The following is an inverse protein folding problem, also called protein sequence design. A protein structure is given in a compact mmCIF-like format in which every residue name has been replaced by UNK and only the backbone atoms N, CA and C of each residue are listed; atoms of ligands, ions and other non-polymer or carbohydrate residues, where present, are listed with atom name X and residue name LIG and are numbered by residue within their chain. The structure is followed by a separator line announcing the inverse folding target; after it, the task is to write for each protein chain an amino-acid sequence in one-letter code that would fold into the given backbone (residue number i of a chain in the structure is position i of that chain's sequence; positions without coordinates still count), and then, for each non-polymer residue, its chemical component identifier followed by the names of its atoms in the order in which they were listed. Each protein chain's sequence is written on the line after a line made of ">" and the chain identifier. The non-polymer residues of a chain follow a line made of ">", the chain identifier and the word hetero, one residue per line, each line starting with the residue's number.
data_IF_941918944898
#
_entry.id   IF_941918944898
#
_cell.length_a   1.000
_cell.length_b   1.000
_cell.length_c   1.000
_cell.angle_alpha   90.00
_cell.angle_beta   90.00
_cell.angle_gamma   90.00
#
_symmetry.space_group_name_H-M   'P 1'
#
loop_
_entity.id
_entity.type
_entity.pdbx_description
1 polymer ?
#
# COMPACT_ATOMS: atom_id res chain seq x y z
N UNK A 1 -10.78 -11.01 6.89
CA UNK A 1 -11.05 -10.72 5.25
C UNK A 1 -10.20 -9.41 4.78
N UNK A 2 -9.84 -8.87 5.36
CA UNK A 2 -8.74 -7.68 4.75
C UNK A 2 -7.42 -8.54 4.73
N UNK A 3 -6.87 -9.31 5.57
CA UNK A 3 -5.32 -10.04 5.17
C UNK A 3 -5.45 -10.90 4.30
N UNK A 4 -6.42 -11.57 3.64
CA UNK A 4 -6.43 -12.43 2.62
C UNK A 4 -6.09 -11.76 1.13
N UNK A 5 -6.63 -10.41 0.99
CA UNK A 5 -7.10 -9.61 0.31
C UNK A 5 -5.41 -9.15 0.05
N UNK A 6 -4.71 -8.74 1.14
CA UNK A 6 -3.34 -7.80 1.19
C UNK A 6 -2.43 -9.52 0.31
N UNK A 7 -2.43 -10.56 1.30
CA UNK A 7 -1.80 -11.87 1.04
C UNK A 7 -2.06 -11.78 -0.45
N UNK A 8 -3.28 -11.76 -1.36
CA UNK A 8 -3.86 -12.39 -2.73
C UNK A 8 -2.98 -10.90 -3.39
N UNK A 9 -3.01 -9.86 -3.24
CA UNK A 9 -1.93 -8.50 -4.22
C UNK A 9 -0.73 -8.79 -3.57
N UNK A 10 -0.14 -9.98 -3.11
CA UNK A 10 1.32 -10.54 -2.59
C UNK A 10 1.57 -11.09 -3.79
N UNK A 11 0.33 -11.86 -3.71
CA UNK A 11 0.50 -13.41 -4.82
C UNK A 11 0.24 -13.43 -6.14
N UNK A 12 -0.31 -12.23 -6.64
CA UNK A 12 -1.12 -12.12 -7.98
C UNK A 12 -0.63 -10.72 -8.59
N UNK A 13 -0.49 -10.91 -9.74
CA UNK A 13 -0.79 -9.86 -10.53
C UNK A 13 -1.67 -9.13 -10.82
N UNK A 14 -1.81 -7.96 -9.78
CA UNK A 14 -3.04 -7.53 -10.09
C UNK A 14 -3.28 -6.43 -11.30
N UNK A 15 -1.79 -6.08 -12.10
CA UNK A 15 -2.02 -5.05 -13.33
C UNK A 15 -1.73 -3.67 -12.62
N UNK A 16 -2.24 -2.62 -13.52
CA UNK A 16 -1.86 -1.52 -13.42
C UNK A 16 -3.44 -0.83 -14.12
N UNK A 17 -4.43 0.24 -13.32
CA UNK A 17 -5.17 1.15 -13.76
C UNK A 17 -4.52 2.15 -13.94
N UNK A 18 -4.88 3.46 -15.05
CA UNK A 18 -4.60 4.26 -15.49
C UNK A 18 -3.19 4.39 -15.04
N UNK A 19 -2.16 3.73 -15.27
CA UNK A 19 -0.60 4.01 -14.62
C UNK A 19 -0.51 3.24 -13.09
N UNK A 20 -1.52 3.65 -12.72
CA UNK A 20 -1.47 2.94 -10.72
C UNK A 20 -1.06 1.69 -10.70
N UNK A 21 -0.41 1.22 -9.67
CA UNK A 21 -0.13 -0.22 -9.86
C UNK A 21 -1.36 -0.52 -8.61
N UNK A 22 -1.98 -1.49 -9.54
CA UNK A 22 -3.50 -1.99 -8.42
C UNK A 22 -3.11 -2.82 -6.93
N UNK A 23 -2.08 -3.67 -7.03
CA UNK A 23 -1.51 -4.17 -5.85
C UNK A 23 -0.78 -3.35 -4.70
N UNK A 24 -0.22 -2.55 -4.94
CA UNK A 24 0.88 -1.74 -4.34
C UNK A 24 -0.30 -0.55 -3.87
N UNK A 25 -1.28 0.07 -4.32
CA UNK A 25 -2.08 0.95 -3.90
C UNK A 25 -2.89 0.38 -2.78
N UNK A 26 -3.83 -1.13 -3.58
CA UNK A 26 -4.44 -1.82 -1.93
C UNK A 26 -3.57 -2.03 -1.18
N UNK A 27 -2.87 -2.76 -0.92
CA UNK A 27 -1.77 -2.98 0.18
C UNK A 27 -1.26 -1.94 0.93
N UNK A 28 -1.07 -0.75 0.80
CA UNK A 28 -0.09 0.33 1.18
C UNK A 28 -2.01 0.89 2.11
N UNK A 29 -2.87 0.73 1.73
CA UNK A 29 -3.88 1.48 2.33
C UNK A 29 -4.53 0.36 3.41
N UNK A 30 -4.81 -0.95 3.58
CA UNK A 30 -4.59 -1.57 3.87
C UNK A 30 -3.66 -1.46 5.24
N UNK A 31 -2.69 -1.04 5.22
CA UNK A 31 -1.06 -1.36 6.25
C UNK A 31 -1.52 0.02 6.65
N UNK A 32 -2.01 0.80 6.11
CA UNK A 32 -2.51 2.87 6.88
C UNK A 32 -3.54 2.09 8.09
N UNK A 33 -4.39 1.49 7.01
CA UNK A 33 -5.77 1.48 8.34
C UNK A 33 -5.39 0.65 9.56
N UNK A 34 -4.67 -0.50 9.41
CA UNK A 34 -3.90 -1.25 10.34
C UNK A 34 -3.17 -0.56 11.29
N UNK A 35 -2.64 0.50 11.54
CA UNK A 35 -1.80 1.32 11.96
C UNK A 35 -0.44 0.71 12.17
N UNK A 36 -0.42 -0.39 11.02
CA UNK A 36 0.68 -1.51 11.44
C UNK A 36 1.80 -0.70 11.44
N UNK A 37 2.31 0.50 11.33
CA UNK A 37 3.38 1.19 11.53
C UNK A 37 3.50 2.59 12.47
N UNK A 38 2.37 2.40 13.10
CA UNK A 38 2.46 3.94 14.11
C UNK A 38 3.19 3.74 15.23
N UNK A 39 3.94 2.28 15.64
CA UNK A 39 5.08 1.91 16.57
C UNK A 39 6.50 2.21 16.25
N UNK A 40 6.73 2.42 14.67
CA UNK A 40 7.85 2.76 14.37
C UNK A 40 8.15 3.13 12.81
N UNK A 41 6.84 4.41 13.19
CA UNK A 41 6.77 5.45 12.21
C UNK A 41 8.71 6.17 12.10
N UNK A 42 8.94 5.72 10.55
CA UNK A 42 10.67 5.94 10.29
C UNK A 42 10.52 7.42 9.17
N UNK A 43 11.41 8.20 9.51
CA UNK A 43 11.44 9.12 7.97
C UNK A 43 11.11 8.52 6.60
N UNK A 44 11.65 7.37 6.17
CA UNK A 44 11.83 6.45 5.26
C UNK A 44 10.65 6.32 4.97
N UNK A 45 9.82 5.54 5.80
CA UNK A 45 8.44 4.93 5.61
C UNK A 45 7.61 6.75 4.98
N UNK A 46 7.38 7.90 6.09
CA UNK A 46 6.97 9.47 5.31
C UNK A 46 7.27 9.40 3.65
N UNK A 47 8.58 9.61 3.57
CA UNK A 47 8.70 9.01 2.18
C UNK A 47 8.17 8.26 1.12
N UNK A 48 8.06 6.79 1.45
CA UNK A 48 7.21 6.06 0.46
C UNK A 48 5.51 6.72 1.15
N UNK A 49 4.97 6.97 2.05
CA UNK A 49 3.65 7.19 2.14
C UNK A 49 3.50 8.50 0.77
N UNK A 50 4.43 9.34 1.05
CA UNK A 50 4.16 10.78 -0.01
C UNK A 50 4.33 10.08 -1.22
N UNK A 51 5.26 9.28 -1.58
CA UNK A 51 5.37 8.80 -3.03
C UNK A 51 4.46 8.20 -3.68
N UNK A 52 3.43 7.15 -2.74
CA UNK A 52 2.67 6.28 -2.79
C UNK A 52 1.44 7.53 -3.18
N UNK A 53 1.06 8.46 -1.89
CA UNK A 53 0.14 9.44 -2.36
C UNK A 53 0.43 10.21 -3.86
N UNK A 54 1.56 10.75 -3.82
CA UNK A 54 1.69 11.02 -5.28
C UNK A 54 1.42 10.56 -6.48
N UNK A 55 1.62 9.27 -6.52
CA UNK A 55 0.80 8.26 -7.49
C UNK A 55 -0.71 8.03 -7.13
N UNK A 56 -1.07 8.29 -6.54
CA UNK A 56 -2.52 8.22 -6.33
C UNK A 56 -3.17 9.19 -6.76
N UNK A 57 -2.89 10.38 -6.23
CA UNK A 57 -3.61 11.85 -7.07
C UNK A 57 -3.71 11.85 -8.26
#
# INVERSE_FOLDING_TARGET
>A
ENQEFVLRCVREDLGYINGKPVAACSIFKCLLRWHAFEAERTVIFDRIIEAINDVLE
#
